data_IF_279791889645
#
_entry.id   IF_279791889645
#
_cell.length_a   1.000
_cell.length_b   1.000
_cell.length_c   1.000
_cell.angle_alpha   90.00
_cell.angle_beta   90.00
_cell.angle_gamma   90.00
#
_symmetry.space_group_name_H-M   'P 1'
#
loop_
_entity.id
_entity.type
_entity.pdbx_description
1 polymer ?
#
# COMPACT_ATOMS: atom_id res chain seq x y z
N UNK A 1 25.48 98.19 6.35
CA UNK A 1 25.85 97.05 5.38
C UNK A 1 25.55 96.39 6.17
N UNK A 2 25.02 95.95 7.45
CA UNK A 2 25.10 94.84 8.00
C UNK A 2 23.42 93.73 8.12
N UNK A 3 22.96 94.13 7.99
CA UNK A 3 21.37 93.63 7.89
C UNK A 3 21.28 92.33 6.80
N UNK A 4 21.99 92.52 5.38
CA UNK A 4 21.41 91.97 4.27
C UNK A 4 21.97 90.51 4.29
N UNK A 5 23.56 90.81 4.89
CA UNK A 5 24.89 89.21 5.13
C UNK A 5 24.47 88.54 6.42
N UNK A 6 23.79 89.09 7.75
CA UNK A 6 23.01 88.76 8.11
C UNK A 6 21.99 88.01 8.31
N UNK A 7 21.45 88.50 7.58
CA UNK A 7 19.77 87.46 7.10
C UNK A 7 19.83 86.34 5.96
N UNK A 8 21.10 86.50 4.79
CA UNK A 8 21.69 85.53 4.21
C UNK A 8 22.24 84.52 4.73
N UNK A 9 23.13 85.06 5.86
CA UNK A 9 23.87 83.89 6.75
C UNK A 9 22.87 83.10 7.10
N UNK A 10 21.59 83.73 8.00
CA UNK A 10 20.70 83.21 8.73
C UNK A 10 19.68 82.28 8.14
N UNK A 11 19.19 82.90 6.45
CA UNK A 11 19.01 81.97 6.10
C UNK A 11 19.40 80.28 5.63
N UNK A 12 20.52 80.77 4.99
CA UNK A 12 21.52 79.47 4.96
C UNK A 12 21.92 78.39 5.33
N UNK A 13 21.85 79.14 6.67
CA UNK A 13 22.17 77.75 8.14
C UNK A 13 20.63 77.03 8.29
N UNK A 14 19.27 78.35 8.44
CA UNK A 14 17.90 77.91 8.42
C UNK A 14 18.08 76.54 7.51
N UNK A 15 18.57 77.05 5.91
CA UNK A 15 18.35 75.88 5.06
C UNK A 15 18.98 74.32 5.03
N UNK A 16 20.42 74.79 5.86
CA UNK A 16 21.24 73.78 6.04
C UNK A 16 20.63 72.81 7.15
N UNK A 17 20.26 73.47 7.87
CA UNK A 17 19.11 72.86 9.36
C UNK A 17 17.83 72.31 8.65
N UNK A 18 17.62 72.80 7.68
CA UNK A 18 15.96 72.33 7.21
C UNK A 18 16.30 70.73 5.79
N UNK A 19 17.78 70.95 5.23
CA UNK A 19 18.01 69.59 4.61
C UNK A 19 18.35 68.67 5.26
N UNK A 20 19.08 68.72 6.78
CA UNK A 20 19.75 68.12 7.42
C UNK A 20 17.93 67.48 8.25
N UNK A 21 17.02 67.85 8.34
CA UNK A 21 16.10 67.55 9.29
C UNK A 21 15.15 66.58 8.04
N UNK A 22 15.33 66.78 6.75
CA UNK A 22 14.33 66.00 5.86
C UNK A 22 15.27 64.96 5.67
N UNK A 23 16.61 64.94 5.64
CA UNK A 23 17.65 63.34 5.42
C UNK A 23 17.13 62.92 6.85
N UNK A 24 17.27 63.50 8.03
CA UNK A 24 16.99 62.84 9.51
C UNK A 24 15.57 62.06 9.35
N UNK A 25 14.71 62.58 8.45
CA UNK A 25 12.89 62.08 8.09
C UNK A 25 12.68 61.11 7.27
N UNK A 26 13.85 61.09 6.31
CA UNK A 26 13.96 60.43 4.83
C UNK A 26 14.68 58.66 4.96
N UNK A 27 16.11 58.86 6.16
CA UNK A 27 16.21 57.76 7.12
C UNK A 27 15.60 57.04 8.05
N UNK A 28 15.08 57.83 8.73
CA UNK A 28 13.83 57.37 9.57
C UNK A 28 12.89 56.47 8.85
N UNK A 29 12.23 57.02 8.06
CA UNK A 29 11.36 56.30 7.01
C UNK A 29 11.77 55.15 6.12
N UNK A 30 13.23 55.28 5.93
CA UNK A 30 13.28 53.52 5.77
C UNK A 30 13.79 52.86 6.27
N UNK A 31 14.18 53.05 7.85
CA UNK A 31 14.44 51.87 8.93
C UNK A 31 12.92 51.96 8.97
N UNK A 32 11.92 52.38 9.53
CA UNK A 32 10.78 51.80 9.64
C UNK A 32 10.08 51.29 8.50
N UNK A 33 10.31 51.36 6.90
CA UNK A 33 10.32 50.23 6.09
C UNK A 33 10.80 49.05 6.20
N UNK A 34 12.16 49.27 6.53
CA UNK A 34 12.88 48.10 6.30
C UNK A 34 12.96 47.36 7.88
N UNK A 35 12.37 47.92 8.87
CA UNK A 35 11.09 47.16 10.34
C UNK A 35 10.16 46.51 9.51
N UNK A 36 9.73 47.02 8.69
CA UNK A 36 8.29 46.32 8.23
C UNK A 36 8.53 45.29 7.30
N UNK A 37 9.43 45.16 6.79
CA UNK A 37 9.64 44.07 5.74
C UNK A 37 10.18 42.35 6.98
N UNK A 38 11.36 42.87 7.89
CA UNK A 38 11.60 41.83 8.68
C UNK A 38 10.32 41.64 9.39
N UNK A 39 9.42 41.87 10.01
CA UNK A 39 7.89 41.76 10.52
C UNK A 39 7.29 40.91 9.65
N UNK A 40 7.10 41.27 8.22
CA UNK A 40 6.61 40.48 7.29
C UNK A 40 7.22 38.72 6.81
N UNK A 41 8.37 38.94 6.93
CA UNK A 41 9.38 37.44 6.79
C UNK A 41 8.87 37.06 8.03
N UNK A 42 8.96 37.25 9.65
CA UNK A 42 8.78 37.16 10.71
C UNK A 42 7.56 36.08 10.68
N UNK A 43 6.35 36.69 10.16
CA UNK A 43 5.29 36.33 9.89
C UNK A 43 4.76 35.27 9.00
N UNK A 44 6.03 34.91 7.74
CA UNK A 44 5.51 34.44 6.94
C UNK A 44 6.12 33.06 7.61
N UNK A 45 7.46 32.74 7.90
CA UNK A 45 8.05 31.95 8.30
C UNK A 45 7.29 31.20 9.55
N UNK A 46 6.36 32.11 10.28
CA UNK A 46 5.59 31.72 11.53
C UNK A 46 4.48 30.84 10.85
N UNK A 47 3.72 31.53 9.60
CA UNK A 47 2.65 30.62 8.79
C UNK A 47 3.31 29.43 8.19
N UNK A 48 4.40 29.22 7.68
CA UNK A 48 5.24 27.77 7.21
C UNK A 48 5.38 26.84 8.46
N UNK A 49 5.93 27.53 9.56
CA UNK A 49 6.01 26.35 10.36
C UNK A 49 4.53 26.09 11.10
N UNK A 50 3.56 26.86 10.79
CA UNK A 50 2.46 26.31 11.39
C UNK A 50 1.81 25.28 10.42
N UNK A 51 1.91 25.42 9.03
CA UNK A 51 1.56 24.66 8.30
C UNK A 51 2.43 23.09 8.41
N UNK A 52 3.73 23.07 8.71
CA UNK A 52 4.26 21.82 8.95
C UNK A 52 3.74 21.46 9.74
N UNK A 53 3.50 21.71 10.99
CA UNK A 53 3.44 21.17 12.39
C UNK A 53 1.42 20.80 11.63
N UNK A 54 0.99 21.27 11.22
CA UNK A 54 -0.63 21.10 11.00
C UNK A 54 -0.39 19.81 9.98
N UNK A 55 0.85 19.31 9.06
CA UNK A 55 0.87 18.20 8.24
C UNK A 55 1.37 16.88 8.96
N UNK A 56 2.28 17.42 9.85
CA UNK A 56 2.87 16.73 10.94
C UNK A 56 2.29 16.19 11.93
N UNK A 57 0.96 17.12 12.14
CA UNK A 57 0.04 16.65 13.20
C UNK A 57 -0.90 15.64 12.27
N UNK A 58 -1.59 15.76 11.13
CA UNK A 58 -2.01 15.02 10.32
C UNK A 58 -1.65 13.77 9.78
N UNK A 59 -0.27 13.90 9.64
CA UNK A 59 0.83 12.48 9.47
C UNK A 59 0.99 12.29 11.07
N UNK A 60 0.46 12.41 11.89
CA UNK A 60 0.61 11.49 13.37
C UNK A 60 -0.74 11.36 13.57
N UNK A 61 -1.63 11.94 13.37
CA UNK A 61 -3.00 11.40 13.52
C UNK A 61 -3.15 10.05 12.42
N UNK A 62 -2.70 10.39 10.71
CA UNK A 62 -3.07 9.34 10.13
C UNK A 62 -1.97 7.82 10.26
N UNK A 63 -1.08 8.36 10.78
CA UNK A 63 0.12 7.25 11.88
C UNK A 63 -0.70 6.50 13.11
N UNK A 64 -1.50 7.09 13.53
CA UNK A 64 -2.42 7.13 14.70
C UNK A 64 -3.71 6.06 14.80
N UNK A 65 -4.34 6.48 13.61
CA UNK A 65 -5.36 6.10 12.52
C UNK A 65 -5.49 4.56 11.95
N UNK A 66 -3.94 5.01 11.16
CA UNK A 66 -3.59 3.48 10.32
C UNK A 66 -2.75 3.11 11.69
N UNK A 67 -3.83 2.02 12.77
CA UNK A 67 -3.36 0.89 13.04
C UNK A 67 -2.53 0.11 12.02
N UNK A 68 -1.15 0.02 12.22
CA UNK A 68 -0.10 -0.77 11.43
C UNK A 68 -0.60 -2.24 11.19
N UNK A 69 -1.62 -2.52 10.98
CA UNK A 69 -2.23 -3.97 10.72
C UNK A 69 -2.42 -3.71 9.41
N UNK A 70 -1.92 -3.82 8.50
CA UNK A 70 -2.64 -4.34 7.05
C UNK A 70 -4.04 -4.75 7.19
N UNK A 71 -4.98 -4.16 8.13
CA UNK A 71 -6.28 -4.31 7.59
C UNK A 71 -6.60 -3.13 6.97
N UNK A 72 -7.05 -3.71 5.56
CA UNK A 72 -7.36 -3.16 4.52
C UNK A 72 -8.50 -2.17 5.29
N UNK A 73 -8.92 -0.57 4.94
CA UNK A 73 -10.22 -0.06 5.45
C UNK A 73 -10.97 -0.78 5.56
N UNK A 74 -11.59 -0.85 6.69
CA UNK A 74 -12.60 -1.95 7.46
C UNK A 74 -14.12 -1.32 6.19
N UNK A 75 -14.30 -2.06 5.19
CA UNK A 75 -15.58 -1.92 4.43
C UNK A 75 -15.99 -3.08 4.78
N UNK A 76 -17.15 -2.79 6.05
CA UNK A 76 -18.08 -3.71 6.57
C UNK A 76 -18.60 -4.52 4.73
N UNK A 77 -18.26 -5.68 4.89
CA UNK A 77 -18.21 -6.19 3.61
C UNK A 77 -19.68 -6.65 3.04
N UNK A 78 -19.98 -5.42 2.34
CA UNK A 78 -21.53 -5.25 1.17
C UNK A 78 -22.52 -6.54 2.05
N UNK A 79 -23.44 -6.13 2.10
CA UNK A 79 -24.39 -7.11 2.64
C UNK A 79 -24.71 -8.00 3.89
N UNK A 80 -25.62 -7.96 4.85
CA UNK A 80 -25.30 -8.86 5.96
C UNK A 80 -25.41 -10.24 5.29
N UNK A 81 -24.23 -11.13 4.95
CA UNK A 81 -23.67 -12.00 5.35
C UNK A 81 -23.36 -13.14 6.18
N UNK A 82 -24.57 -13.86 6.73
CA UNK A 82 -24.64 -14.33 8.25
C UNK A 82 -24.28 -15.52 7.59
N UNK A 83 -23.40 -16.49 8.93
CA UNK A 83 -24.06 -17.85 9.12
C UNK A 83 -24.99 -18.15 9.14
N UNK A 84 -25.61 -19.16 8.34
CA UNK A 84 -26.85 -19.70 8.65
C UNK A 84 -26.82 -21.51 9.61
N UNK A 85 -27.75 -21.34 10.06
CA UNK A 85 -28.19 -22.87 10.88
C UNK A 85 -28.20 -23.42 9.97
N UNK A 86 -27.50 -24.50 10.51
CA UNK A 86 -27.77 -26.19 9.09
C UNK A 86 -27.26 -25.53 7.94
N UNK A 87 -26.43 -24.22 8.12
CA UNK A 87 -25.98 -24.34 6.32
C UNK A 87 -24.28 -24.50 6.19
N UNK A 88 -23.86 -25.42 5.81
CA UNK A 88 -22.47 -25.37 6.35
C UNK A 88 -22.08 -25.59 4.39
N UNK A 89 -21.24 -24.52 4.14
CA UNK A 89 -20.42 -24.70 2.61
C UNK A 89 -19.33 -25.35 2.70
N UNK A 90 -19.34 -26.17 1.29
CA UNK A 90 -18.21 -26.73 1.42
C UNK A 90 -17.01 -25.97 1.26
N UNK A 91 -15.91 -26.30 1.72
CA UNK A 91 -14.50 -25.89 1.68
C UNK A 91 -13.77 -26.29 0.42
N UNK A 92 -13.09 -25.37 -0.68
CA UNK A 92 -11.79 -25.90 -1.56
C UNK A 92 -10.79 -25.91 -1.00
N UNK A 93 -9.59 -26.35 -1.83
CA UNK A 93 -8.28 -26.61 -2.16
C UNK A 93 -8.29 -25.31 -3.19
N UNK A 94 -6.24 -24.40 -2.49
CA UNK A 94 -5.99 -23.67 -3.38
C UNK A 94 -4.39 -23.90 -3.18
N UNK A 95 -4.18 -23.84 -4.37
CA UNK A 95 -2.51 -23.98 -4.12
C UNK A 95 -2.19 -22.31 -4.11
N UNK A 96 -1.10 -21.81 -3.36
CA UNK A 96 -0.29 -20.58 -3.02
C UNK A 96 1.25 -20.67 -2.98
N UNK A 97 2.01 -19.71 -3.11
CA UNK A 97 3.40 -19.56 -3.59
C UNK A 97 3.67 -19.73 -1.75
N UNK A 98 4.52 -20.22 -1.45
CA UNK A 98 4.60 -20.59 0.12
C UNK A 98 5.34 -19.28 0.77
N UNK A 99 6.49 -18.82 -0.32
CA UNK A 99 7.28 -17.49 0.51
C UNK A 99 6.20 -16.16 0.98
N UNK A 100 4.53 -16.56 0.75
CA UNK A 100 4.01 -15.33 1.05
C UNK A 100 3.90 -15.86 2.70
N UNK A 101 3.95 -17.46 3.63
CA UNK A 101 4.04 -17.37 4.63
C UNK A 101 5.17 -17.24 5.72
N UNK A 102 6.56 -17.09 4.66
CA UNK A 102 7.71 -16.84 5.27
C UNK A 102 7.55 -15.77 6.73
N UNK A 103 7.57 -15.99 7.84
CA UNK A 103 7.57 -14.14 8.78
C UNK A 103 9.25 -14.20 9.19
N UNK A 104 10.07 -15.37 9.03
CA UNK A 104 11.59 -15.26 9.61
C UNK A 104 12.18 -15.28 8.33
N UNK A 105 13.34 -14.57 8.25
CA UNK A 105 14.17 -14.23 6.87
C UNK A 105 15.42 -15.88 6.98
N UNK A 106 15.64 -16.36 7.87
CA UNK A 106 16.55 -17.36 8.27
C UNK A 106 15.97 -18.81 7.89
N UNK A 107 14.39 -18.94 7.90
CA UNK A 107 13.77 -20.07 7.73
C UNK A 107 13.56 -19.93 6.54
N UNK A 108 13.83 -21.44 5.81
CA UNK A 108 13.95 -22.17 4.97
C UNK A 108 12.08 -22.35 4.14
N UNK A 109 12.08 -21.66 2.96
CA UNK A 109 10.31 -22.23 2.50
C UNK A 109 10.44 -23.11 2.40
N UNK A 110 9.57 -23.62 3.23
CA UNK A 110 9.14 -25.52 2.81
C UNK A 110 7.21 -25.35 2.82
N UNK A 111 6.86 -25.44 1.37
CA UNK A 111 5.36 -25.74 1.27
C UNK A 111 5.20 -27.26 1.53
N UNK A 112 3.83 -27.18 1.84
CA UNK A 112 2.99 -28.31 1.92
C UNK A 112 2.62 -29.41 0.26
N UNK A 113 2.36 -28.69 -0.86
CA UNK A 113 1.83 -29.31 -1.53
C UNK A 113 2.77 -30.66 -2.41
N UNK A 114 1.91 -31.30 -3.27
CA UNK A 114 2.73 -32.58 -3.75
C UNK A 114 2.91 -32.48 -4.78
N UNK A 115 2.70 -31.29 -5.52
CA UNK A 115 3.71 -31.53 -7.09
C UNK A 115 4.61 -30.21 -7.15
N UNK A 116 4.66 -29.72 -6.22
CA UNK A 116 5.79 -28.56 -6.04
C UNK A 116 6.34 -28.11 -4.44
N UNK A 117 7.17 -28.21 -3.86
CA UNK A 117 7.47 -28.01 -2.54
C UNK A 117 7.44 -26.48 -2.36
N UNK A 118 7.93 -25.74 -2.92
CA UNK A 118 7.75 -24.24 -3.20
C UNK A 118 6.47 -23.56 -3.04
N UNK A 119 5.56 -24.26 -3.00
CA UNK A 119 4.13 -24.25 -2.97
C UNK A 119 3.48 -24.91 -1.39
N UNK A 120 1.91 -24.26 -1.30
CA UNK A 120 1.26 -24.84 -0.66
C UNK A 120 -0.26 -24.58 -0.55
N UNK A 121 -0.86 -25.88 -0.24
CA UNK A 121 -2.24 -26.40 -0.36
C UNK A 121 -2.49 -25.55 0.62
N UNK A 122 -3.68 -24.62 0.65
CA UNK A 122 -4.65 -23.93 1.72
C UNK A 122 -6.05 -24.15 1.60
N UNK A 123 -6.88 -24.55 2.18
CA UNK A 123 -8.49 -24.53 2.16
C UNK A 123 -8.91 -23.32 2.23
N UNK A 124 -9.64 -23.21 1.43
CA UNK A 124 -10.12 -21.56 1.03
C UNK A 124 -11.77 -21.86 0.99
N UNK A 125 -12.76 -20.94 1.04
CA UNK A 125 -13.97 -21.26 0.94
C UNK A 125 -14.35 -21.54 -1.15
N UNK A 126 -15.22 -22.26 -1.19
CA UNK A 126 -15.62 -23.01 -2.64
C UNK A 126 -16.44 -21.41 -3.58
N UNK A 127 -16.00 -21.48 -4.53
CA UNK A 127 -16.82 -20.11 -5.51
C UNK A 127 -17.67 -19.99 -5.09
N UNK A 128 -18.13 -18.59 -4.83
CA UNK A 128 -19.51 -17.99 -4.39
C UNK A 128 -19.79 -17.63 -2.80
N UNK A 129 -18.61 -18.51 -2.08
CA UNK A 129 -18.74 -18.21 -0.91
C UNK A 129 -17.23 -17.45 -0.47
N UNK A 130 -17.50 -16.74 1.08
CA UNK A 130 -16.18 -15.94 1.30
C UNK A 130 -15.95 -16.60 2.83
N UNK A 131 -14.23 -16.33 3.32
CA UNK A 131 -14.96 -16.63 4.72
C UNK A 131 -15.40 -15.53 5.51
N UNK A 132 -15.74 -15.73 6.29
CA UNK A 132 -16.62 -14.96 7.28
C UNK A 132 -15.82 -14.32 8.30
N UNK A 133 -16.06 -12.95 8.67
CA UNK A 133 -15.23 -12.18 9.14
C UNK A 133 -14.86 -12.63 11.01
N UNK A 134 -15.89 -12.80 11.54
CA UNK A 134 -15.44 -13.29 12.66
C UNK A 134 -15.13 -14.32 13.35
N UNK A 135 -15.21 -15.17 12.42
CA UNK A 135 -14.88 -16.61 12.37
C UNK A 135 -14.75 -17.57 11.04
N UNK A 136 -12.63 -17.25 10.83
CA UNK A 136 -12.74 -17.64 9.47
C UNK A 136 -12.62 -18.93 8.83
N UNK A 137 -12.71 -19.80 9.91
CA UNK A 137 -13.56 -21.11 9.69
C UNK A 137 -14.58 -21.29 8.41
N UNK A 138 -15.55 -20.64 8.64
CA UNK A 138 -16.76 -20.39 8.18
C UNK A 138 -17.07 -19.78 6.93
N UNK A 139 -17.68 -19.81 6.35
CA UNK A 139 -17.95 -19.74 4.86
C UNK A 139 -19.47 -19.27 4.32
N UNK A 140 -19.51 -18.10 4.18
CA UNK A 140 -20.80 -17.55 3.87
C UNK A 140 -20.92 -17.22 2.80
N UNK A 141 -22.30 -16.74 1.80
CA UNK A 141 -22.16 -16.44 0.49
C UNK A 141 -21.59 -14.81 0.03
N UNK A 142 -21.11 -14.90 -1.05
CA UNK A 142 -20.18 -13.81 -1.45
C UNK A 142 -21.14 -13.37 -2.67
N UNK A 143 -21.44 -12.18 -1.99
CA UNK A 143 -22.13 -11.34 -3.32
C UNK A 143 -21.35 -10.07 -4.13
N UNK A 144 -20.05 -10.11 -3.56
CA UNK A 144 -19.43 -9.12 -4.23
C UNK A 144 -19.64 -7.97 -4.02
N UNK A 145 -19.88 -6.51 -4.95
CA UNK A 145 -20.38 -5.09 -4.67
C UNK A 145 -22.24 -5.21 -4.68
N UNK A 146 -22.34 -6.19 -5.07
CA UNK A 146 -23.71 -6.71 -4.93
C UNK A 146 -24.41 -6.38 -3.56
N UNK A 147 -25.73 -6.18 -3.24
CA UNK A 147 -26.75 -6.33 -1.85
C UNK A 147 -25.93 -5.41 -0.89
N UNK A 148 -24.77 -4.18 -0.99
CA UNK A 148 -23.90 -3.18 -0.13
C UNK A 148 -25.09 -3.26 1.14
N UNK A 149 -26.35 -3.22 1.15
CA UNK A 149 -27.03 -2.70 2.40
C UNK A 149 -28.38 -2.82 2.18
N UNK A 150 -28.85 -2.91 3.12
CA UNK A 150 -30.46 -3.49 3.51
C UNK A 150 -30.91 -4.97 3.00
N UNK A 151 -30.07 -5.90 2.96
CA UNK A 151 -30.15 -7.06 2.66
C UNK A 151 -29.60 -7.65 3.15
N UNK A 152 -29.97 -9.31 2.95
CA UNK A 152 -29.00 -10.28 3.28
C UNK A 152 -29.26 -11.27 1.87
N UNK A 153 -27.24 -11.28 1.86
CA UNK A 153 -26.73 -12.08 0.83
C UNK A 153 -26.79 -13.49 1.10
N UNK A 154 -27.63 -14.18 -0.14
CA UNK A 154 -27.80 -15.10 0.12
C UNK A 154 -27.25 -16.81 -0.95
N UNK A 155 -26.84 -17.62 -0.69
CA UNK A 155 -26.50 -19.13 -1.63
C UNK A 155 -26.77 -18.14 -3.09
N UNK A 156 -25.47 -18.11 -4.24
CA UNK A 156 -25.74 -17.67 -5.55
C UNK A 156 -25.66 -16.37 -5.45
N UNK A 157 -25.22 -15.43 -4.58
CA UNK A 157 -25.03 -14.19 -4.68
C UNK A 157 -26.02 -13.40 -5.08
N UNK A 158 -27.70 -13.54 -4.45
CA UNK A 158 -28.72 -13.31 -4.34
C UNK A 158 -29.10 -12.27 -3.16
N UNK A 159 -29.46 -11.36 -3.61
CA UNK A 159 -29.52 -10.54 -2.44
C UNK A 159 -31.49 -10.67 -1.84
N UNK A 160 -31.33 -10.97 -0.65
CA UNK A 160 -32.99 -10.74 -0.03
C UNK A 160 -33.33 -9.54 0.46
N UNK A 161 -33.43 -8.35 0.16
CA UNK A 161 -34.05 -6.73 0.78
C UNK A 161 -34.73 -7.44 2.28
N UNK A 162 -34.49 -6.39 3.13
CA UNK A 162 -35.17 -6.34 4.50
C UNK A 162 -36.72 -6.43 4.08
N UNK A 163 -37.59 -6.04 4.83
CA UNK A 163 -38.80 -5.79 4.92
C UNK A 163 -38.94 -4.31 4.54
N UNK A 164 -39.87 -3.35 3.69
CA UNK A 164 -39.82 -2.13 3.39
C UNK A 164 -38.93 -2.18 2.09
N UNK A 165 -38.34 -2.82 1.94
CA UNK A 165 -37.01 -2.55 0.70
C UNK A 165 -37.22 -3.64 -0.31
N UNK A 166 -37.02 -3.46 -1.29
CA UNK A 166 -36.90 -4.00 -3.21
C UNK A 166 -35.82 -3.73 -3.71
N UNK A 167 -35.40 -4.82 -3.91
CA UNK A 167 -34.33 -4.84 -5.51
C UNK A 167 -34.82 -3.46 -6.92
N UNK A 168 -33.97 -2.30 -6.91
CA UNK A 168 -33.92 -1.50 -8.05
C UNK A 168 -33.41 -2.11 -9.15
N UNK A 169 -33.33 -1.67 -10.28
CA UNK A 169 -33.03 -2.29 -11.52
C UNK A 169 -31.15 -2.65 -11.29
N UNK A 170 -30.32 -1.92 -10.57
CA UNK A 170 -29.84 -1.94 -10.04
C UNK A 170 -28.88 -3.43 -8.81
N UNK A 171 -29.83 -4.40 -8.82
CA UNK A 171 -29.90 -5.27 -7.73
C UNK A 171 -29.41 -4.78 -6.50
N UNK A 172 -29.94 -3.01 -5.99
CA UNK A 172 -29.43 -2.49 -4.71
C UNK A 172 -30.93 -2.74 -4.28
N UNK A 173 -30.97 -3.06 -2.95
CA UNK A 173 -32.01 -3.04 -1.87
C UNK A 173 -32.23 -1.34 -1.47
N UNK A 174 -33.38 -0.71 -2.02
CA UNK A 174 -33.56 0.78 -1.84
C UNK A 174 -34.92 0.11 -1.01
N UNK A 175 -34.96 1.84 -0.22
CA UNK A 175 -36.39 1.80 0.81
C UNK A 175 -37.73 1.89 -0.26
N UNK A 176 -38.71 1.35 0.58
CA UNK A 176 -40.08 1.61 -0.18
C UNK A 176 -41.00 2.66 1.40
N UNK A 177 -41.70 3.05 0.76
CA UNK A 177 -42.50 4.01 1.66
C UNK A 177 -43.40 2.73 2.91
N UNK A 178 -43.35 3.37 4.11
CA UNK A 178 -43.01 4.78 4.39
C UNK A 178 -41.37 5.03 4.84
N UNK A 179 -41.14 4.33 5.06
CA UNK A 179 -39.39 4.60 4.91
C UNK A 179 -38.86 5.23 4.08
N UNK A 180 -38.98 5.44 2.72
CA UNK A 180 -38.60 6.50 1.74
C UNK A 180 -38.95 6.45 0.58
N UNK A 181 -38.38 6.67 -0.67
CA UNK A 181 -38.73 6.60 -2.22
C UNK A 181 -37.81 7.05 -2.84
N UNK A 182 -36.17 6.48 -3.16
CA UNK A 182 -35.66 7.25 -4.28
C UNK A 182 -36.33 8.14 -5.16
N UNK A 183 -36.19 8.97 -5.79
CA UNK A 183 -36.19 10.21 -6.04
C UNK A 183 -37.68 10.47 -6.12
N UNK A 184 -38.51 9.88 -5.46
CA UNK A 184 -40.18 10.83 -5.01
C UNK A 184 -39.75 10.83 -3.45
N UNK A 185 -41.74 10.97 -3.39
CA UNK A 185 -41.54 11.45 -1.69
C UNK A 185 -42.96 10.07 -1.74
N UNK A 186 -42.74 9.86 -0.18
CA UNK A 186 -43.77 9.45 0.56
C UNK A 186 -44.65 9.77 0.85
N UNK A 187 -46.37 9.09 0.47
CA UNK A 187 -47.41 9.54 1.77
C UNK A 187 -47.67 8.69 2.46
N UNK A 188 -48.67 9.11 3.30
CA UNK A 188 -49.11 8.57 4.75
C UNK A 188 -50.09 7.19 4.20
N UNK A 189 -50.37 6.99 3.00
CA UNK A 189 -51.04 6.04 2.64
C UNK A 189 -50.30 5.05 1.95
N UNK A 190 -48.86 4.82 1.87
CA UNK A 190 -47.58 4.28 1.82
C UNK A 190 -47.21 4.30 0.34
N UNK A 191 -47.77 4.88 -0.95
CA UNK A 191 -48.14 5.59 -2.01
C UNK A 191 -46.37 6.59 -2.18
N UNK A 192 -45.81 6.08 -3.27
CA UNK A 192 -44.43 6.73 -3.64
C UNK A 192 -45.19 7.79 -4.93
N UNK A 193 -44.97 8.96 -4.87
CA UNK A 193 -45.17 9.90 -5.98
C UNK A 193 -43.77 10.41 -6.17
N UNK A 194 -43.16 9.86 -7.68
CA UNK A 194 -41.96 10.17 -8.32
C UNK A 194 -41.53 11.69 -8.12
N UNK A 195 -40.26 12.32 -8.73
CA UNK A 195 -40.21 13.47 -8.65
C UNK A 195 -40.25 13.62 -10.21
N UNK A 196 -40.18 14.27 -10.90
CA UNK A 196 -40.03 14.73 -12.39
C UNK A 196 -38.67 14.11 -13.17
N UNK A 197 -39.45 13.56 -14.38
CA UNK A 197 -38.60 12.95 -15.04
C UNK A 197 -38.04 11.55 -14.54
N UNK A 198 -38.80 11.06 -13.27
CA UNK A 198 -39.06 9.36 -12.73
C UNK A 198 -40.55 8.93 -13.19
N UNK A 199 -40.83 7.94 -13.30
CA UNK A 199 -41.75 6.98 -12.98
C UNK A 199 -41.76 5.90 -12.03
N UNK A 200 -42.94 5.20 -11.93
CA UNK A 200 -42.71 4.18 -10.89
C UNK A 200 -42.73 2.84 -11.17
N UNK A 201 -41.66 2.33 -11.03
CA UNK A 201 -41.20 1.21 -11.80
C UNK A 201 -42.76 0.22 -12.09
N UNK A 202 -42.33 -1.17 -12.19
CA UNK A 202 -43.65 -2.41 -12.59
C UNK A 202 -44.26 -2.75 -11.37
N UNK A 203 -43.43 -2.93 -9.94
CA UNK A 203 -44.12 -2.98 -9.32
C UNK A 203 -45.00 -1.88 -7.81
N UNK A 204 -44.83 -0.88 -8.80
CA UNK A 204 -45.15 0.78 -8.15
C UNK A 204 -44.58 0.93 -6.61
N UNK A 205 -43.56 0.45 -6.27
CA UNK A 205 -42.82 0.27 -4.75
C UNK A 205 -41.91 1.32 -4.81
N UNK A 206 -41.19 1.86 -6.24
CA UNK A 206 -39.83 3.25 -6.18
C UNK A 206 -40.10 3.57 -7.56
N UNK A 207 -39.36 4.63 -7.61
CA UNK A 207 -38.82 5.29 -8.55
C UNK A 207 -37.54 5.05 -9.93
N UNK A 208 -38.08 4.99 -10.72
CA UNK A 208 -37.00 4.74 -11.80
C UNK A 208 -36.87 5.74 -12.64
N UNK A 209 -35.75 6.30 -13.54
CA UNK A 209 -35.61 7.35 -14.34
C UNK A 209 -36.16 6.94 -15.74
N UNK A 210 -37.36 8.14 -16.11
CA UNK A 210 -37.94 8.07 -17.51
C UNK A 210 -36.80 8.50 -18.75
N UNK A 211 -37.03 7.12 -19.86
CA UNK A 211 -36.15 7.28 -20.73
C UNK A 211 -37.10 7.68 -22.06
N UNK A 212 -36.86 8.50 -22.27
CA UNK A 212 -37.70 9.19 -23.47
C UNK A 212 -37.02 8.64 -25.20
N UNK A 213 -35.23 8.51 -24.64
CA UNK A 213 -34.87 7.42 -25.82
C UNK A 213 -34.87 5.99 -25.19
N UNK A 214 -35.44 5.31 -25.83
CA UNK A 214 -34.88 3.62 -25.99
C UNK A 214 -33.11 3.54 -25.58
N UNK A 215 -32.83 3.24 -24.29
CA UNK A 215 -31.53 2.98 -24.49
C UNK A 215 -31.12 1.69 -24.79
N UNK A 216 -29.60 1.95 -25.45
CA UNK A 216 -29.60 0.64 -26.58
C UNK A 216 -28.97 -0.97 -25.63
N UNK A 217 -28.50 -1.50 -26.13
CA UNK A 217 -28.49 -3.49 -25.94
C UNK A 217 -27.48 -2.56 -24.52
N UNK A 218 -27.44 -3.46 -23.49
CA UNK A 218 -26.97 -3.55 -22.49
C UNK A 218 -26.31 -2.02 -21.63
N UNK A 219 -27.66 -1.17 -21.94
CA UNK A 219 -28.04 0.12 -21.47
C UNK A 219 -28.62 0.25 -20.21
N UNK A 220 -28.44 0.95 -19.65
CA UNK A 220 -29.81 0.69 -18.35
C UNK A 220 -29.65 2.79 -18.16
N UNK A 221 -30.63 3.39 -17.78
CA UNK A 221 -31.27 5.03 -17.30
C UNK A 221 -30.81 4.68 -15.77
N UNK A 222 -29.41 5.72 -15.85
CA UNK A 222 -29.31 6.54 -14.72
C UNK A 222 -29.59 7.37 -14.31
N UNK A 223 -30.32 8.43 -14.88
CA UNK A 223 -30.84 9.33 -14.65
C UNK A 223 -31.48 9.75 -15.81
N UNK A 224 -32.96 10.77 -16.01
CA UNK A 224 -34.00 11.04 -17.09
C UNK A 224 -32.65 11.57 -17.81
N UNK A 225 -33.63 10.91 -19.28
CA UNK A 225 -33.37 10.96 -20.53
C UNK A 225 -31.50 10.51 -20.84
N UNK A 226 -30.47 9.85 -19.91
CA UNK A 226 -29.27 9.81 -19.56
C UNK A 226 -29.39 8.42 -19.30
N UNK A 227 -28.85 7.39 -21.23
CA UNK A 227 -28.73 6.21 -20.83
C UNK A 227 -27.03 5.56 -20.71
N UNK A 228 -26.17 4.98 -19.18
CA UNK A 228 -24.93 4.49 -19.62
C UNK A 228 -25.02 3.09 -19.24
N UNK A 229 -23.83 2.43 -19.60
CA UNK A 229 -24.20 0.69 -19.38
C UNK A 229 -24.60 0.02 -18.01
N UNK A 230 -24.95 -0.85 -18.27
CA UNK A 230 -25.59 -1.40 -17.49
C UNK A 230 -24.33 -2.31 -16.84
N UNK A 231 -24.39 -2.41 -15.05
CA UNK A 231 -23.12 -3.30 -14.34
C UNK A 231 -22.80 -4.08 -14.93
N UNK A 232 -21.22 -3.80 -15.00
CA UNK A 232 -20.05 -5.20 -15.56
C UNK A 232 -20.32 -4.53 -17.12
N UNK A 233 -20.69 -3.60 -17.76
CA UNK A 233 -20.71 -3.46 -19.09
C UNK A 233 -19.70 -1.70 -19.25
N UNK A 234 -19.17 -1.71 -20.55
CA UNK A 234 -18.47 -0.15 -21.03
C UNK A 234 -18.81 0.18 -21.74
N UNK A 235 -18.75 1.71 -22.30
CA UNK A 235 -18.42 2.06 -23.37
C UNK A 235 -16.90 1.93 -23.92
N UNK A 236 -16.53 1.51 -24.93
CA UNK A 236 -14.99 1.33 -25.81
C UNK A 236 -14.58 2.93 -25.74
N UNK A 237 -13.22 3.44 -26.11
CA UNK A 237 -12.99 4.32 -26.58
C UNK A 237 -13.20 4.31 -28.01
N UNK A 238 -13.31 6.05 -28.46
CA UNK A 238 -13.30 6.59 -29.63
C UNK A 238 -13.67 5.16 -30.62
N UNK A 239 -13.24 4.66 -31.44
CA UNK A 239 -13.37 3.72 -32.42
C UNK A 239 -14.50 2.77 -31.89
N UNK A 240 -14.42 2.27 -30.95
CA UNK A 240 -15.49 1.13 -30.19
C UNK A 240 -16.53 2.10 -29.30
N UNK A 241 -16.50 3.40 -29.65
CA UNK A 241 -17.79 3.58 -28.46
C UNK A 241 -19.17 3.42 -29.81
N UNK A 242 -19.05 3.21 -31.00
CA UNK A 242 -19.79 2.57 -31.52
C UNK A 242 -20.62 1.56 -32.10
N UNK A 243 -19.71 0.23 -30.99
CA UNK A 243 -20.27 -1.22 -30.43
C UNK A 243 -21.46 -0.95 -29.20
N UNK A 244 -21.28 -0.05 -28.57
CA UNK A 244 -22.40 -0.06 -27.66
C UNK A 244 -21.44 0.15 -26.20
N UNK A 245 -22.27 -0.51 -25.61
CA UNK A 245 -21.80 -1.19 -24.05
C UNK A 245 -21.49 -2.38 -24.32
N UNK A 246 -20.14 -2.90 -23.82
CA UNK A 246 -19.10 -4.20 -24.12
C UNK A 246 -19.42 -4.46 -22.73
N UNK A 247 -19.17 -6.02 -22.65
CA UNK A 247 -19.27 -6.18 -21.34
C UNK A 247 -17.68 -6.31 -20.49
N UNK A 248 -17.77 -6.45 -19.17
CA UNK A 248 -16.43 -6.58 -18.75
C UNK A 248 -16.40 -7.61 -18.16
N UNK A 249 -15.03 -8.52 -17.62
CA UNK A 249 -14.08 -9.54 -17.61
C UNK A 249 -13.13 -8.81 -16.74
N UNK A 250 -13.25 -9.44 -15.29
CA UNK A 250 -12.03 -8.53 -14.50
C UNK A 250 -11.79 -10.74 -13.91
N UNK A 251 -10.81 -11.00 -13.80
CA UNK A 251 -9.29 -11.14 -14.75
C UNK A 251 -10.02 -10.48 -16.26
N UNK A 252 -9.13 -10.23 -17.29
CA UNK A 252 -9.48 -10.26 -18.63
C UNK A 252 -9.62 -11.37 -18.94
N UNK A 253 -9.90 -12.44 -20.29
CA UNK A 253 -10.18 -13.09 -21.25
C UNK A 253 -8.74 -13.39 -21.51
N UNK A 254 -7.66 -12.66 -21.53
CA UNK A 254 -6.61 -13.01 -22.39
C UNK A 254 -6.75 -13.47 -23.90
N UNK A 255 -6.88 -15.00 -24.45
CA UNK A 255 -6.92 -15.61 -25.67
C UNK A 255 -8.60 -15.71 -25.52
N UNK A 256 -9.27 -14.72 -25.55
CA UNK A 256 -10.69 -15.00 -25.39
C UNK A 256 -11.61 -13.89 -25.56
N UNK A 257 -12.94 -13.44 -25.31
CA UNK A 257 -13.34 -12.59 -25.51
C UNK A 257 -14.58 -12.34 -24.16
N UNK A 258 -15.16 -11.10 -23.62
CA UNK A 258 -16.47 -11.47 -22.58
C UNK A 258 -17.76 -12.08 -23.85
N UNK A 259 -18.08 -12.52 -23.49
CA UNK A 259 -19.63 -12.77 -23.44
C UNK A 259 -20.69 -12.32 -22.64
N UNK A 260 -20.40 -11.84 -21.40
CA UNK A 260 -21.41 -11.64 -20.65
C UNK A 260 -20.44 -11.06 -19.46
N UNK A 261 -20.72 -10.10 -18.16
CA UNK A 261 -20.12 -9.73 -17.43
C UNK A 261 -18.93 -10.93 -16.26
N UNK A 262 -18.46 -10.75 -16.52
CA UNK A 262 -17.15 -12.24 -15.91
C UNK A 262 -17.39 -13.64 -16.70
N UNK A 263 -17.58 -13.33 -18.24
CA UNK A 263 -18.15 -14.81 -18.62
C UNK A 263 -17.20 -14.58 -19.82
N UNK A 264 -16.48 -15.91 -20.05
CA UNK A 264 -15.62 -15.54 -21.07
C UNK A 264 -15.90 -16.68 -22.19
N UNK A 265 -15.65 -16.58 -23.56
CA UNK A 265 -15.41 -17.40 -24.36
C UNK A 265 -14.00 -17.50 -25.18
N UNK A 266 -13.85 -18.53 -25.18
CA UNK A 266 -12.08 -18.52 -25.25
C UNK A 266 -11.88 -19.00 -26.97
N UNK A 267 -11.09 -18.35 -27.77
CA UNK A 267 -10.61 -18.52 -29.05
C UNK A 267 -10.21 -20.05 -29.45
N UNK A 268 -10.71 -20.71 -30.74
CA UNK A 268 -10.36 -22.05 -31.42
C UNK A 268 -8.41 -22.41 -30.86
N UNK A 269 -8.72 -23.30 -29.66
CA UNK A 269 -6.65 -23.87 -29.50
C UNK A 269 -6.74 -23.56 -28.36
N UNK A 270 -7.69 -22.86 -27.61
CA UNK A 270 -7.28 -21.95 -26.10
C UNK A 270 -8.89 -22.51 -24.84
N UNK A 271 -8.21 -22.79 -23.97
CA UNK A 271 -9.21 -23.63 -22.96
C UNK A 271 -9.31 -22.17 -21.78
N UNK A 272 -10.28 -22.73 -20.98
CA UNK A 272 -10.44 -22.06 -19.51
C UNK A 272 -9.38 -22.62 -18.75
N UNK A 273 -9.07 -21.57 -18.06
CA UNK A 273 -7.93 -22.02 -16.46
C UNK A 273 -8.87 -23.06 -15.63
N UNK A 274 -8.24 -23.64 -15.12
CA UNK A 274 -8.63 -24.36 -13.85
C UNK A 274 -9.25 -23.54 -13.08
N UNK A 275 -10.70 -23.78 -12.38
CA UNK A 275 -10.74 -22.95 -11.44
C UNK A 275 -11.12 -21.28 -11.85
N UNK A 276 -10.75 -20.92 -13.04
CA UNK A 276 -10.92 -19.28 -13.41
C UNK A 276 -11.76 -19.36 -14.44
N UNK A 277 -11.84 -18.05 -15.09
CA UNK A 277 -12.19 -17.15 -16.09
C UNK A 277 -11.39 -17.13 -17.83
N UNK A 278 -10.81 -17.06 -17.49
CA UNK A 278 -9.39 -16.25 -18.41
C UNK A 278 -8.50 -17.78 -19.11
N UNK A 279 -8.65 -17.40 -20.65
CA UNK A 279 -8.68 -18.71 -21.61
C UNK A 279 -7.06 -18.48 -21.54
N UNK A 280 -6.49 -19.81 -21.61
CA UNK A 280 -4.97 -20.02 -22.02
C UNK A 280 -4.81 -21.18 -22.87
N UNK A 281 -3.57 -21.04 -23.38
CA UNK A 281 -3.33 -22.16 -23.89
C UNK A 281 -3.27 -23.25 -23.50
N UNK A 282 -2.45 -24.41 -24.09
CA UNK A 282 -2.33 -26.52 -23.39
C UNK A 282 -1.05 -24.99 -22.66
N UNK A 283 -0.92 -25.59 -21.45
CA UNK A 283 -0.04 -25.16 -20.64
C UNK A 283 0.44 -26.21 -19.08
N UNK A 284 1.54 -26.56 -19.56
CA UNK A 284 1.79 -27.43 -18.21
C UNK A 284 2.16 -27.21 -16.77
N UNK A 285 2.59 -25.72 -17.04
CA UNK A 285 2.49 -25.15 -16.05
C UNK A 285 2.05 -23.92 -15.54
N UNK A 286 1.87 -23.41 -14.04
CA UNK A 286 0.86 -22.90 -13.58
C UNK A 286 0.71 -20.84 -13.40
N UNK A 287 0.77 -20.64 -14.33
CA UNK A 287 1.12 -18.89 -14.82
C UNK A 287 0.27 -17.90 -14.34
N UNK A 288 -0.19 -18.06 -12.64
CA UNK A 288 -0.89 -17.30 -12.04
C UNK A 288 -0.25 -15.74 -12.03
N UNK A 289 -1.07 -14.95 -12.43
CA UNK A 289 -0.47 -13.46 -12.54
C UNK A 289 -0.44 -13.25 -13.98
N UNK A 290 -0.08 -14.11 -14.76
CA UNK A 290 0.29 -13.87 -16.04
C UNK A 290 -0.37 -15.01 -17.19
N UNK A 291 0.12 -14.75 -18.45
CA UNK A 291 -0.68 -15.66 -19.42
C UNK A 291 0.52 -16.63 -20.22
N UNK A 292 0.46 -17.88 -20.67
CA UNK A 292 1.72 -18.11 -20.97
C UNK A 292 1.89 -17.89 -22.77
N UNK A 293 2.90 -18.17 -23.20
CA UNK A 293 3.25 -17.68 -24.20
C UNK A 293 3.84 -18.98 -25.31
N UNK A 294 3.99 -19.61 -24.65
CA UNK A 294 4.18 -21.05 -25.17
C UNK A 294 3.82 -22.51 -23.68
N UNK A 295 4.05 -23.34 -24.02
CA UNK A 295 3.98 -24.44 -23.02
C UNK A 295 4.92 -24.63 -22.12
N UNK A 296 5.89 -23.67 -21.53
CA UNK A 296 7.23 -23.23 -21.00
C UNK A 296 7.46 -22.43 -20.48
N UNK A 297 7.17 -21.13 -21.29
CA UNK A 297 7.19 -19.89 -20.84
C UNK A 297 5.98 -18.82 -20.16
N UNK A 298 6.11 -18.33 -19.19
CA UNK A 298 4.69 -17.50 -18.59
C UNK A 298 5.36 -15.96 -18.75
N UNK A 299 4.75 -15.22 -19.81
CA UNK A 299 4.40 -13.60 -19.46
C UNK A 299 3.88 -13.05 -18.55
N UNK A 300 4.30 -12.38 -17.62
CA UNK A 300 3.87 -12.12 -16.54
C UNK A 300 2.93 -10.85 -16.57
N UNK A 301 1.99 -10.27 -15.88
CA UNK A 301 1.47 -9.10 -16.18
C UNK A 301 2.17 -8.18 -15.45
N UNK A 302 2.24 -6.81 -15.54
CA UNK A 302 3.04 -5.69 -15.13
C UNK A 302 2.76 -5.50 -13.56
N UNK A 303 4.36 -5.45 -12.68
CA UNK A 303 4.31 -5.67 -11.35
C UNK A 303 4.34 -7.11 -11.01
N UNK A 304 4.75 -8.19 -11.65
CA UNK A 304 5.13 -8.85 -11.49
C UNK A 304 6.18 -9.78 -11.98
N UNK A 305 7.01 -10.51 -11.68
CA UNK A 305 8.11 -11.43 -11.91
C UNK A 305 8.12 -13.16 -12.36
N UNK A 306 8.51 -13.97 -13.12
CA UNK A 306 8.31 -15.38 -13.21
C UNK A 306 9.46 -15.45 -12.11
N UNK A 307 8.93 -16.45 -11.36
CA UNK A 307 9.90 -17.22 -10.23
C UNK A 307 10.13 -18.64 -10.97
N UNK A 308 11.37 -19.10 -10.35
CA UNK A 308 11.74 -20.70 -11.25
C UNK A 308 11.24 -21.47 -10.22
N UNK A 309 11.24 -21.23 -8.58
CA UNK A 309 10.98 -22.22 -7.64
C UNK A 309 9.72 -22.69 -7.96
N UNK A 310 8.88 -21.34 -7.54
CA UNK A 310 7.51 -21.51 -7.83
C UNK A 310 6.78 -21.96 -9.26
N UNK A 311 7.15 -21.72 -10.23
CA UNK A 311 7.01 -21.94 -11.51
C UNK A 311 5.66 -20.79 -11.83
N UNK A 312 5.71 -19.92 -11.27
CA UNK A 312 4.47 -19.22 -11.59
C UNK A 312 4.78 -17.29 -11.42
N UNK A 313 4.02 -16.83 -11.79
CA UNK A 313 4.41 -15.01 -11.38
C UNK A 313 4.24 -14.69 -9.79
N UNK A 314 5.17 -14.24 -9.63
CA UNK A 314 5.21 -13.51 -7.96
C UNK A 314 5.32 -11.94 -8.17
N UNK A 315 4.66 -11.13 -7.66
CA UNK A 315 4.67 -9.93 -7.31
C UNK A 315 6.05 -9.13 -7.09
N UNK A 316 6.45 -8.15 -7.88
CA UNK A 316 7.15 -7.40 -8.15
C UNK A 316 7.01 -6.20 -7.10
N UNK A 317 8.57 -5.86 -6.15
CA UNK A 317 8.45 -4.67 -5.34
C UNK A 317 9.92 -3.99 -5.86
N UNK A 318 10.42 -4.27 -6.85
CA UNK A 318 11.89 -3.76 -7.45
C UNK A 318 12.64 -4.30 -6.08
N UNK A 319 13.79 -3.71 -6.09
CA UNK A 319 15.70 -3.25 -5.87
C UNK A 319 14.92 -3.44 -3.95
N UNK A 320 13.75 -2.80 -3.76
CA UNK A 320 13.59 -1.99 -2.05
C UNK A 320 12.93 -2.96 -0.75
N UNK A 321 12.92 -4.05 -1.42
CA UNK A 321 12.08 -5.10 -0.50
C UNK A 321 13.13 -6.53 -0.28
N UNK A 322 14.06 -5.51 0.11
CA UNK A 322 14.91 -6.24 0.92
C UNK A 322 14.76 -6.45 2.02
N UNK A 323 14.96 -7.60 3.03
CA UNK A 323 14.23 -8.14 4.42
C UNK A 323 12.79 -7.95 4.52
N UNK A 324 12.45 -8.36 3.47
CA UNK A 324 10.95 -8.89 3.03
C UNK A 324 10.07 -10.20 2.50
N UNK A 325 8.79 -9.79 1.77
CA UNK A 325 8.23 -10.23 1.02
C UNK A 325 7.52 -9.44 0.54
N UNK A 326 7.34 -9.78 -0.81
CA UNK A 326 6.25 -9.23 -2.19
C UNK A 326 4.72 -9.50 -1.97
N UNK A 327 3.98 -9.16 -1.15
CA UNK A 327 2.63 -9.53 -0.85
C UNK A 327 1.62 -9.39 -1.97
N UNK A 328 2.19 -7.82 -2.88
CA UNK A 328 1.47 -7.29 -3.49
C UNK A 328 2.55 -6.15 -4.78
N UNK A 329 2.37 -5.88 -5.89
CA UNK A 329 3.31 -5.34 -6.88
C UNK A 329 3.68 -3.87 -6.19
N UNK A 330 4.75 -3.56 -5.75
CA UNK A 330 4.88 -2.35 -4.68
C UNK A 330 5.18 -2.51 -3.51
N UNK A 331 4.39 -3.91 -2.79
CA UNK A 331 4.08 -3.42 -1.47
C UNK A 331 4.57 -5.00 -0.64
N UNK A 332 5.55 -4.60 -0.06
CA UNK A 332 6.84 -5.21 0.93
C UNK A 332 5.95 -5.73 2.39
N UNK A 333 5.92 -7.00 2.91
CA UNK A 333 6.12 -7.34 4.75
C UNK A 333 7.33 -7.36 4.81
N UNK A 334 7.55 -6.86 5.56
CA UNK A 334 8.89 -6.70 6.78
C UNK A 334 8.74 -8.13 7.25
N UNK A 335 10.39 -8.71 7.41
CA UNK A 335 10.28 -10.31 8.60
C UNK A 335 10.13 -9.43 9.71
N UNK A 336 10.09 -10.46 10.08
CA UNK A 336 10.37 -10.09 12.03
C UNK A 336 11.98 -9.17 12.56
N UNK A 337 11.48 -8.14 13.20
CA UNK A 337 12.33 -7.59 13.60
C UNK A 337 13.02 -6.43 12.62
N UNK A 338 11.78 -6.15 11.48
CA UNK A 338 12.28 -5.38 10.58
C UNK A 338 11.05 -4.06 10.36
N UNK A 339 10.85 -2.79 10.16
CA UNK A 339 9.48 -2.19 10.40
C UNK A 339 9.88 -1.27 8.73
N UNK A 340 8.78 -0.73 8.00
CA UNK A 340 9.35 -0.44 6.61
C UNK A 340 9.33 1.39 6.73
N UNK A 341 9.79 1.54 6.17
CA UNK A 341 10.32 3.10 6.15
C UNK A 341 10.75 3.07 4.70
N UNK A 342 9.18 4.03 3.87
CA UNK A 342 9.04 4.39 2.54
C UNK A 342 9.19 3.25 2.07
N UNK A 343 10.13 2.96 1.68
CA UNK A 343 9.88 1.46 0.24
C UNK A 343 10.93 0.60 0.62
N UNK A 344 11.62 0.92 1.89
CA UNK A 344 12.56 -0.30 2.29
C UNK A 344 12.23 -0.97 3.72
N UNK A 345 12.55 -2.15 4.02
CA UNK A 345 12.02 -2.84 5.54
C UNK A 345 13.74 -2.31 6.28
N UNK A 346 13.30 -1.89 7.13
CA UNK A 346 15.12 -1.22 8.25
C UNK A 346 14.92 -2.08 9.32
N UNK A 347 15.99 -2.70 9.28
CA UNK A 347 16.02 -3.35 11.32
C UNK A 347 16.10 -2.69 12.15
N UNK A 348 14.94 -2.96 12.92
CA UNK A 348 14.90 -2.34 14.62
C UNK A 348 15.37 -2.52 15.58
N UNK A 349 16.23 -2.21 16.45
CA UNK A 349 17.03 -2.29 17.86
C UNK A 349 16.36 -1.67 18.99
N UNK A 350 15.44 -2.42 20.04
CA UNK A 350 15.15 -1.87 20.98
C UNK A 350 15.68 -0.84 21.83
N UNK A 351 16.91 -1.12 22.28
CA UNK A 351 17.61 0.06 22.94
C UNK A 351 18.59 1.37 21.93
N UNK A 352 17.97 1.47 20.47
CA UNK A 352 18.84 1.99 19.38
C UNK A 352 20.30 1.72 19.68
N UNK A 353 21.25 2.32 18.54
CA UNK A 353 22.24 2.33 18.23
C UNK A 353 23.58 3.19 18.56
N UNK A 354 22.37 4.53 18.97
CA UNK A 354 23.44 6.17 19.37
C UNK A 354 23.26 6.46 17.65
N UNK A 355 24.27 7.90 18.17
CA UNK A 355 24.08 8.47 16.68
C UNK A 355 25.25 8.18 15.58
N UNK A 356 25.95 7.26 16.40
CA UNK A 356 27.44 6.69 14.94
C UNK A 356 27.12 4.99 14.98
N UNK A 357 25.60 5.02 14.78
CA UNK A 357 25.43 3.76 14.50
C UNK A 357 23.99 3.40 13.98
N UNK A 358 23.94 2.69 13.05
CA UNK A 358 22.37 2.06 12.22
C UNK A 358 22.25 0.28 12.51
N UNK A 359 21.10 0.63 13.04
CA UNK A 359 20.48 -1.14 12.63
C UNK A 359 20.92 -1.54 11.29
N UNK A 360 21.75 -3.12 11.17
CA UNK A 360 21.75 -3.32 10.01
C UNK A 360 21.05 -5.02 9.66
N UNK A 361 20.70 -5.29 11.02
CA UNK A 361 19.65 -6.35 11.26
C UNK A 361 18.79 -6.40 12.42
N UNK A 362 17.86 -7.10 13.16
CA UNK A 362 17.12 -7.31 14.15
C UNK A 362 18.28 -6.83 15.79
N UNK A 363 18.22 -6.04 16.47
CA UNK A 363 18.94 -5.97 17.59
C UNK A 363 20.65 -5.85 17.21
N UNK A 364 20.98 -5.66 16.34
CA UNK A 364 22.16 -5.71 15.68
C UNK A 364 23.04 -4.51 15.59
N UNK A 365 23.78 -3.54 15.67
CA UNK A 365 24.33 -2.37 15.46
C UNK A 365 25.38 -2.66 14.88
N UNK A 366 25.29 -1.45 13.29
CA UNK A 366 26.41 -1.47 12.22
C UNK A 366 27.15 -0.29 13.31
N UNK A 367 28.33 0.39 13.52
CA UNK A 367 28.79 1.00 14.02
C UNK A 367 29.97 1.39 12.98
N UNK A 368 29.83 3.11 12.62
CA UNK A 368 30.88 3.61 11.77
C UNK A 368 31.01 4.83 11.97
N UNK A 369 32.00 5.64 11.52
CA UNK A 369 32.21 6.95 11.86
C UNK A 369 31.84 7.65 11.12
N UNK A 370 31.88 7.22 9.60
CA UNK A 370 30.77 7.91 8.47
C UNK A 370 29.58 6.87 7.84
N UNK A 371 28.60 7.02 7.13
CA UNK A 371 27.93 6.79 6.30
C UNK A 371 28.67 6.35 4.86
N UNK A 372 29.54 5.49 4.96
CA UNK A 372 30.21 5.12 3.57
C UNK A 372 29.10 4.52 2.87
N UNK A 373 29.56 4.51 1.44
CA UNK A 373 28.81 4.09 0.05
C UNK A 373 28.80 2.29 0.75
N UNK A 374 29.88 1.78 0.78
CA UNK A 374 29.74 0.46 1.18
C UNK A 374 29.90 0.41 2.68
N UNK A 375 29.56 -0.73 2.75
CA UNK A 375 28.27 -0.87 4.57
C UNK A 375 29.51 -1.80 5.10
N UNK A 376 30.66 -0.94 5.15
CA UNK A 376 31.68 -1.31 6.34
C UNK A 376 31.35 -0.91 7.85
N UNK A 377 30.46 -1.95 8.16
CA UNK A 377 30.21 -1.37 9.60
C UNK A 377 30.79 -2.73 10.71
N UNK A 378 31.57 -1.96 11.70
CA UNK A 378 32.00 -2.98 12.80
C UNK A 378 30.03 -3.42 13.81
N UNK A 379 30.47 -4.95 13.53
CA UNK A 379 28.77 -5.47 14.24
C UNK A 379 29.07 -5.11 15.86
N UNK A 380 28.24 -4.96 16.52
CA UNK A 380 27.52 -4.69 17.58
C UNK A 380 26.54 -4.94 17.72
N UNK A 381 26.23 -6.49 17.95
CA UNK A 381 24.71 -7.03 18.70
C UNK A 381 25.36 -6.74 20.05
N UNK A 382 23.54 -6.54 20.46
CA UNK A 382 23.06 -6.08 22.47
C UNK A 382 23.99 -4.75 22.62
N UNK A 383 25.16 -4.19 21.92
CA UNK A 383 25.93 -3.08 22.38
C UNK A 383 25.50 -1.43 21.49
N UNK A 384 26.15 -0.44 21.52
CA UNK A 384 25.39 0.68 21.25
C UNK A 384 27.01 1.37 20.78
N UNK A 385 26.50 2.13 20.11
CA UNK A 385 27.74 2.88 18.70
C UNK A 385 28.66 3.74 19.59
N UNK A 386 29.59 4.07 19.57
CA UNK A 386 30.64 5.21 20.25
C UNK A 386 30.56 6.74 19.09
N UNK A 387 31.21 7.90 19.39
CA UNK A 387 31.96 9.09 18.40
C UNK A 387 33.29 8.44 17.60
N UNK A 388 33.75 7.00 17.78
CA UNK A 388 34.78 6.62 17.11
C UNK A 388 34.11 5.52 16.08
N UNK A 389 32.99 5.38 15.73
CA UNK A 389 32.51 4.45 15.22
C UNK A 389 32.82 2.71 15.99
N UNK A 390 32.79 2.73 17.46
CA UNK A 390 33.15 1.17 18.05
C UNK A 390 32.30 1.03 18.98
N UNK A 391 32.34 -0.73 18.51
CA UNK A 391 30.87 -1.16 20.02
C UNK A 391 31.12 -0.57 21.07
N UNK A 392 30.60 -0.08 22.27
CA UNK A 392 30.40 -0.32 23.23
C UNK A 392 29.43 -0.98 24.30
N UNK A 393 29.64 -1.82 25.11
CA UNK A 393 29.07 -2.41 25.97
C UNK A 393 28.45 -1.53 27.15
N UNK A 394 27.01 -2.13 27.77
CA UNK A 394 26.76 -1.44 29.25
C UNK A 394 27.64 -1.94 30.26
N UNK A 395 27.60 -1.28 31.28
CA UNK A 395 27.87 -1.95 32.81
C UNK A 395 27.86 -3.25 32.78
N UNK A 396 29.30 -4.01 33.22
CA UNK A 396 28.83 -5.51 33.61
C UNK A 396 29.15 -6.25 32.57
N UNK A 397 28.75 -5.66 30.96
CA UNK A 397 29.17 -6.78 30.14
C UNK A 397 30.98 -6.61 29.32
N UNK A 398 30.99 -7.48 28.65
CA UNK A 398 32.24 -7.31 27.82
C UNK A 398 32.06 -7.92 26.31
N UNK A 399 32.93 -7.08 25.88
CA UNK A 399 32.59 -7.02 23.89
C UNK A 399 33.41 -8.72 23.54
N UNK A 400 32.83 -9.30 23.22
CA UNK A 400 33.05 -10.50 22.72
C UNK A 400 33.43 -10.49 21.03
N UNK A 401 34.51 -10.29 20.16
CA UNK A 401 34.08 -10.12 18.90
C UNK A 401 33.12 -8.88 18.14
N UNK A 402 31.62 -9.32 17.98
CA UNK A 402 30.94 -8.45 17.26
C UNK A 402 30.09 -8.61 18.06
N UNK A 403 29.86 -8.95 19.40
CA UNK A 403 29.08 -8.61 20.23
C UNK A 403 28.98 -8.70 21.57
N UNK A 404 28.16 -7.81 22.28
CA UNK A 404 28.23 -7.76 23.79
C UNK A 404 27.35 -8.70 24.99
N UNK A 405 28.10 -9.18 26.05
CA UNK A 405 27.98 -10.34 26.85
C UNK A 405 28.30 -9.99 28.04
N UNK A 406 28.29 -11.35 28.59
CA UNK A 406 28.40 -11.37 30.47
C UNK A 406 29.68 -11.73 30.40
N UNK A 407 30.85 -11.53 30.79
CA UNK A 407 31.77 -12.17 31.40
C UNK A 407 32.13 -13.78 31.62
N UNK A 408 31.26 -14.11 32.24
CA UNK A 408 30.90 -15.61 32.57
C UNK A 408 30.48 -16.30 31.50
N UNK A 409 30.14 -16.31 30.32
CA UNK A 409 28.91 -16.62 29.46
C UNK A 409 30.32 -16.58 27.90
N UNK A 410 31.49 -16.20 28.05
CA UNK A 410 32.40 -15.60 26.62
C UNK A 410 32.64 -17.10 26.39
N UNK A 411 32.96 -17.89 27.49
CA UNK A 411 34.13 -19.47 27.32
C UNK A 411 32.67 -20.31 26.59
N UNK A 412 31.83 -20.15 27.36
CA UNK A 412 30.59 -21.22 26.86
C UNK A 412 30.29 -20.87 25.79
N UNK A 413 30.05 -19.43 25.29
CA UNK A 413 29.36 -19.65 23.99
C UNK A 413 30.51 -19.64 23.11
N UNK A 414 31.72 -19.15 23.29
CA UNK A 414 32.71 -19.85 22.29
C UNK A 414 33.03 -21.37 21.95
N UNK A 415 32.52 -22.26 23.38
CA UNK A 415 33.10 -23.58 22.98
C UNK A 415 31.81 -24.18 22.33
N UNK A 416 30.56 -23.72 22.22
CA UNK A 416 29.29 -24.02 21.91
C UNK A 416 29.03 -24.00 20.21
N UNK A 417 29.50 -22.72 19.63
CA UNK A 417 29.50 -22.15 18.22
C UNK A 417 30.36 -21.61 17.67
N UNK A 418 31.87 -22.60 17.90
CA UNK A 418 32.76 -22.51 17.16
C UNK A 418 32.57 -22.23 15.76
N UNK A 419 32.07 -22.68 14.90
CA UNK A 419 31.70 -21.94 13.51
C UNK A 419 30.78 -20.56 13.54
N UNK A 420 29.96 -20.29 14.13
CA UNK A 420 29.99 -19.04 14.37
C UNK A 420 30.84 -17.84 14.65
N UNK A 421 31.53 -18.21 15.75
CA UNK A 421 32.81 -17.57 16.02
C UNK A 421 33.78 -17.11 14.96
N UNK A 422 34.42 -18.60 14.33
CA UNK A 422 35.26 -17.84 13.81
C UNK A 422 34.48 -16.78 12.44
N UNK A 423 33.53 -17.31 11.67
CA UNK A 423 32.65 -16.08 11.01
C UNK A 423 33.00 -14.99 11.61
N UNK A 424 32.66 -14.93 12.87
CA UNK A 424 32.19 -13.49 13.52
C UNK A 424 34.37 -12.82 13.15
N UNK A 425 34.76 -13.46 13.83
CA UNK A 425 36.36 -13.20 13.73
C UNK A 425 36.87 -13.05 12.49
N UNK A 426 36.41 -13.62 11.65
CA UNK A 426 37.24 -13.63 9.97
C UNK A 426 36.02 -12.07 9.83
N UNK A 427 35.21 -11.85 9.56
CA UNK A 427 34.55 -10.59 9.27
C UNK A 427 34.97 -9.58 10.47
N UNK A 428 35.48 -9.63 11.34
CA UNK A 428 35.97 -8.38 11.76
C UNK A 428 37.37 -8.51 11.53
N UNK A 429 38.30 -9.41 11.50
CA UNK A 429 39.38 -8.90 10.67
C UNK A 429 39.38 -8.51 9.16
N UNK A 430 38.63 -8.92 8.86
CA UNK A 430 38.48 -8.24 7.48
C UNK A 430 38.39 -7.06 7.39
N UNK A 431 37.18 -6.37 8.50
CA UNK A 431 37.08 -5.05 8.65
C UNK A 431 38.11 -4.50 9.24
N UNK A 432 38.95 -4.44 10.14
CA UNK A 432 39.72 -3.83 10.75
C UNK A 432 41.26 -3.81 10.22
N UNK A 433 41.24 -5.48 9.94
CA UNK A 433 43.02 -5.61 9.36
C UNK A 433 43.24 -6.00 7.55
N UNK A 434 41.88 -6.71 7.17
CA UNK A 434 41.98 -7.49 6.08
C UNK A 434 42.43 -6.23 4.54
N UNK A 435 41.57 -5.16 5.01
CA UNK A 435 41.71 -4.24 3.80
C UNK A 435 43.63 -3.94 3.82
N UNK A 436 43.80 -4.22 4.63
CA UNK A 436 45.74 -3.72 4.32
C UNK A 436 46.58 -5.11 3.83
N UNK A 437 45.60 -6.01 4.02
CA UNK A 437 46.83 -7.32 3.25
C UNK A 437 45.65 -7.29 2.01
N UNK A 438 46.23 -7.69 0.88
CA UNK A 438 46.04 -8.01 -0.73
C UNK A 438 46.34 -9.17 -0.66
N UNK A 439 45.06 -9.86 0.12
CA UNK A 439 45.08 -11.31 0.00
C UNK A 439 44.64 -12.20 -1.70
N UNK A 440 44.46 -10.84 -2.59
CA UNK A 440 44.04 -11.50 -3.83
C UNK A 440 45.25 -12.55 -4.59
N UNK A 441 46.50 -11.87 -4.27
CA UNK A 441 47.57 -12.46 -5.16
C UNK A 441 48.23 -13.87 -4.40
N UNK A 442 47.26 -14.62 -3.41
CA UNK A 442 47.94 -15.91 -3.85
C UNK A 442 47.14 -16.83 -4.16
N UNK A 443 45.89 -16.32 -5.21
CA UNK A 443 44.70 -17.44 -6.22
C UNK A 443 45.82 -17.83 -7.06
N UNK A 444 46.72 -16.39 -7.90
CA UNK A 444 47.26 -16.57 -9.15
C UNK A 444 48.57 -17.60 -9.25
N UNK A 445 49.44 -17.97 -8.36
CA UNK A 445 50.91 -18.01 -7.93
C UNK A 445 50.52 -20.04 -8.08
N UNK A 446 49.57 -20.62 -8.78
CA UNK A 446 49.61 -21.80 -8.63
C UNK A 446 49.82 -21.83 -9.70
N UNK A 447 50.44 -21.52 -10.87
CA UNK A 447 50.84 -22.19 -11.91
C UNK A 447 52.67 -21.74 -12.68
N UNK A 448 53.46 -22.28 -11.67
CA UNK A 448 54.68 -22.15 -12.26
C UNK A 448 55.21 -23.50 -11.22
#
# INVERSE_FOLDING_TARGET
MSTILRSLCLHSVLLVLFLCVLHGLELQLHEQQLQQQKDEQLRLRAEQRQRELLREHEALQRRLSSSTTTRKPYIIPNGLSLPRRGEHPDKCRQEVPAVFFQYDKEVKIVGNSSTNPYMNVIEVCCKGWRRYEYDWSQCVPDCGERCQENGFCVAGGKCVCFTDFVLNYRNNCVPTCPLGCPHGRCYLNGTCQCDKGYELDGSRKFCQPQCNATCGHNEVCLEPGKCSCAEGYTRGLRESAALGCQPICIPDCGYGHCVRPNECECFPGFQKRKNGITCEGDCYMTCENGFCANKTTCVCQNGYRYDKNTTTCLPDCGDNCDNGVCISPGNCRCFKGYVRNRERCEAVCVGGCGFYGKCIAPNVCGCAIVPGPERTYQRCEYGLCNAMGRCRCQVGMTRFIDRCMSPDTVTTYASMNPVKVNASLIQEFNLLLGRHFNLTTLSDMWWL
#
